data_IF_272405734079
#
_entry.id   IF_272405734079
#
_cell.length_a   1.000
_cell.length_b   1.000
_cell.length_c   1.000
_cell.angle_alpha   90.00
_cell.angle_beta   90.00
_cell.angle_gamma   90.00
#
_symmetry.space_group_name_H-M   'P 1'
#
loop_
_entity.id
_entity.type
_entity.pdbx_description
1 polymer ?
#
# COMPACT_ATOMS: atom_id res chain seq x y z
N UNK A 1 3.19 -14.18 -6.65
CA UNK A 1 3.62 -13.22 -6.70
C UNK A 1 4.15 -12.24 -7.15
N UNK A 2 3.33 -10.78 -7.32
CA UNK A 2 3.95 -9.80 -7.89
C UNK A 2 4.57 -9.11 -7.26
N UNK A 3 5.19 -7.77 -8.38
CA UNK A 3 6.56 -6.97 -7.57
C UNK A 3 6.44 -5.65 -8.21
N UNK A 4 5.64 -4.74 -7.75
CA UNK A 4 6.33 -3.23 -8.47
C UNK A 4 7.01 -2.38 -7.63
N UNK A 5 7.51 -0.99 -7.94
CA UNK A 5 7.89 -0.46 -7.03
C UNK A 5 6.66 0.70 -6.60
N UNK A 6 5.77 1.11 -7.39
CA UNK A 6 4.80 2.14 -6.96
C UNK A 6 3.80 0.99 -6.97
N UNK A 7 3.13 2.06 -5.69
CA UNK A 7 2.06 1.27 -4.63
C UNK A 7 0.33 1.19 -6.10
N UNK A 8 -0.47 0.15 -5.63
CA UNK A 8 -1.76 0.56 -6.14
C UNK A 8 -2.31 1.79 -5.50
N UNK A 9 -3.16 2.17 -6.58
CA UNK A 9 -3.90 3.19 -6.07
C UNK A 9 -5.12 2.95 -4.45
N UNK A 10 -4.67 3.72 -3.58
CA UNK A 10 -6.10 3.29 -2.39
C UNK A 10 -5.20 2.21 -1.82
N UNK A 11 -4.49 0.98 -1.81
CA UNK A 11 -3.60 -0.05 -1.38
C UNK A 11 -2.30 0.77 -0.64
N UNK A 12 -1.99 1.11 0.70
CA UNK A 12 -0.95 1.65 1.26
C UNK A 12 -0.42 3.14 0.55
N UNK A 13 -0.94 3.61 -0.09
CA UNK A 13 -0.18 4.77 -1.41
C UNK A 13 -0.44 6.06 -0.86
N UNK A 14 -0.75 6.28 0.63
CA UNK A 14 -0.67 7.52 1.09
C UNK A 14 0.62 7.96 1.43
N UNK A 15 1.32 8.59 1.12
CA UNK A 15 2.90 9.16 1.36
C UNK A 15 3.33 10.66 1.77
N UNK A 16 3.78 10.37 3.09
CA UNK A 16 4.20 11.92 3.60
C UNK A 16 4.64 12.91 1.78
N UNK A 17 3.94 13.94 2.04
CA UNK A 17 4.57 15.22 1.23
C UNK A 17 4.89 16.49 1.72
N UNK A 18 5.89 17.47 1.16
CA UNK A 18 6.69 18.74 1.84
C UNK A 18 5.12 19.52 1.85
N UNK A 19 5.14 20.54 2.76
CA UNK A 19 3.78 21.69 3.42
C UNK A 19 3.51 22.02 2.38
N UNK A 20 4.50 22.67 1.31
CA UNK A 20 4.06 23.38 -0.02
C UNK A 20 2.88 22.93 -0.97
N UNK A 21 2.78 21.69 -0.61
CA UNK A 21 1.99 20.64 -1.05
C UNK A 21 0.66 20.05 -0.36
N UNK A 22 0.81 20.17 1.10
CA UNK A 22 -0.11 19.81 1.87
C UNK A 22 -1.52 20.77 1.08
N UNK A 23 -2.81 19.99 1.49
CA UNK A 23 -3.94 19.77 0.95
C UNK A 23 -4.64 20.03 2.28
N UNK A 24 -5.48 21.21 2.48
CA UNK A 24 -6.57 21.01 3.15
C UNK A 24 -7.88 20.82 2.45
N UNK A 25 -7.99 20.47 1.28
CA UNK A 25 -9.21 19.97 0.81
C UNK A 25 -9.50 18.64 1.40
N UNK A 26 -10.76 18.32 1.27
CA UNK A 26 -11.30 16.97 2.00
C UNK A 26 -10.64 15.99 0.80
N UNK A 27 -10.46 14.64 0.81
CA UNK A 27 -10.08 14.07 0.18
C UNK A 27 -11.68 13.42 -0.63
N UNK A 28 -11.72 13.46 -1.73
CA UNK A 28 -13.36 13.34 -1.95
C UNK A 28 -13.03 11.58 -2.53
N UNK A 29 -11.90 10.55 -2.11
CA UNK A 29 -11.74 9.55 -2.26
C UNK A 29 -11.55 8.86 -1.19
N UNK A 30 -11.52 9.56 0.06
CA UNK A 30 -11.50 8.88 1.46
C UNK A 30 -12.28 9.23 2.30
N UNK A 31 -13.17 9.57 2.03
CA UNK A 31 -14.72 9.89 2.71
C UNK A 31 -14.74 11.10 2.91
N UNK A 32 -14.22 12.10 2.27
CA UNK A 32 -13.78 13.82 2.83
C UNK A 32 -13.06 13.41 3.80
N UNK A 33 -12.24 12.81 4.01
CA UNK A 33 -10.97 12.97 4.86
C UNK A 33 -9.84 14.04 4.10
N UNK A 34 -9.43 14.39 5.00
CA UNK A 34 -8.36 16.06 5.11
C UNK A 34 -7.02 15.34 5.37
N UNK A 35 -6.41 15.07 4.51
CA UNK A 35 -4.47 14.08 4.73
C UNK A 35 -3.78 14.96 4.82
N UNK A 36 -3.55 16.09 5.32
CA UNK A 36 -3.00 17.43 5.29
C UNK A 36 -1.62 17.42 4.85
N UNK A 37 -0.69 16.82 5.33
CA UNK A 37 0.84 16.67 4.65
C UNK A 37 0.83 15.38 4.16
N UNK A 38 -0.18 14.60 3.80
CA UNK A 38 -0.14 13.38 3.06
C UNK A 38 -0.88 13.59 1.71
N UNK A 39 -0.34 12.58 0.79
CA UNK A 39 -1.08 12.82 -0.33
C UNK A 39 -0.50 10.83 -0.89
N UNK A 40 -1.96 10.59 -1.86
CA UNK A 40 -2.03 9.38 -2.46
C UNK A 40 -1.23 9.47 -3.87
N UNK A 41 0.08 8.56 -4.02
CA UNK A 41 0.80 8.01 -4.77
C UNK A 41 0.57 6.85 -5.38
N UNK A 42 -0.29 6.17 -5.20
CA UNK A 42 -0.59 5.54 -6.08
C UNK A 42 -1.28 5.29 -7.40
N UNK A 43 -0.70 3.75 -8.21
CA UNK A 43 -1.34 4.07 -9.79
C UNK A 43 -2.58 3.11 -9.78
N UNK A 44 -3.52 3.88 -10.51
CA UNK A 44 -4.70 3.67 -10.70
C UNK A 44 -4.83 2.74 -11.96
N UNK A 45 -3.65 2.57 -12.84
CA UNK A 45 -4.32 1.37 -13.83
C UNK A 45 -3.18 0.35 -13.43
N UNK A 46 -2.58 0.47 -12.59
CA UNK A 46 -1.80 -0.94 -11.80
C UNK A 46 -2.62 -1.75 -10.81
N UNK A 47 -3.81 -0.84 -10.09
CA UNK A 47 -4.75 -1.59 -9.36
C UNK A 47 -5.55 -2.17 -10.43
N UNK A 48 -6.05 -1.66 -11.10
CA UNK A 48 -7.01 -1.95 -12.59
C UNK A 48 -6.66 -3.46 -13.13
N UNK A 49 -5.02 -3.61 -13.48
CA UNK A 49 -4.54 -4.74 -13.61
C UNK A 49 -4.37 -5.47 -12.75
N UNK A 50 -3.96 -5.35 -11.26
CA UNK A 50 -4.33 -5.94 -10.57
C UNK A 50 -5.45 -6.76 -10.14
N UNK A 51 -6.40 -5.92 -10.19
CA UNK A 51 -8.05 -6.74 -10.10
C UNK A 51 -8.95 -7.42 -10.80
N UNK A 52 -8.66 -7.24 -12.37
CA UNK A 52 -8.95 -7.90 -13.29
C UNK A 52 -8.55 -8.87 -14.10
N UNK A 53 -6.94 -9.30 -13.91
CA UNK A 53 -6.33 -9.42 -14.68
C UNK A 53 -4.74 -10.59 -14.10
N UNK A 54 -4.31 -9.99 -13.17
CA UNK A 54 -3.28 -10.21 -12.56
C UNK A 54 -3.84 -11.20 -11.51
N UNK A 55 -4.04 -10.69 -10.55
CA UNK A 55 -4.92 -11.31 -9.15
C UNK A 55 -3.87 -12.16 -8.44
N UNK A 56 -3.03 -11.55 -8.42
CA UNK A 56 -1.50 -12.24 -7.60
C UNK A 56 -2.03 -12.53 -5.96
N UNK A 57 -1.44 -14.04 -5.57
CA UNK A 57 -2.03 -14.17 -4.21
C UNK A 57 -1.35 -13.52 -3.60
N UNK A 58 -0.19 -12.97 -3.30
CA UNK A 58 0.95 -11.87 -2.97
C UNK A 58 1.28 -10.52 -3.95
N UNK A 59 1.04 -9.30 -4.11
CA UNK A 59 1.56 -8.09 -4.39
C UNK A 59 2.31 -7.49 -3.15
N UNK A 60 3.80 -7.53 -3.48
CA UNK A 60 4.96 -6.64 -2.84
C UNK A 60 5.79 -5.05 -3.80
N UNK A 61 5.25 -4.08 -2.77
CA UNK A 61 5.80 -2.98 -3.69
C UNK A 61 6.26 -2.10 -2.39
N UNK A 62 6.62 -0.64 -3.03
CA UNK A 62 8.03 -0.08 -1.85
C UNK A 62 7.42 1.38 -2.83
N UNK A 63 8.05 2.41 -2.58
CA UNK A 63 8.54 3.97 -3.01
C UNK A 63 7.49 4.87 -2.32
N UNK A 64 6.52 3.89 -1.51
CA UNK A 64 6.24 5.07 -0.12
C UNK A 64 7.23 4.97 0.76
N UNK A 65 7.84 5.86 1.15
CA UNK A 65 8.86 6.17 2.05
C UNK A 65 8.41 6.25 3.24
N UNK A 66 7.53 5.74 3.75
CA UNK A 66 6.75 5.82 4.78
C UNK A 66 6.41 4.55 5.96
N UNK A 67 5.70 4.27 6.52
CA UNK A 67 5.58 2.93 7.44
C UNK A 67 5.19 1.76 6.31
N UNK A 68 6.25 0.70 6.87
CA UNK A 68 5.49 -0.17 6.38
C UNK A 68 4.20 -0.89 6.67
N UNK A 69 3.97 -1.84 6.22
CA UNK A 69 2.10 -2.17 6.09
C UNK A 69 2.09 -3.65 5.54
N UNK A 70 0.44 -3.96 5.70
CA UNK A 70 -0.40 -4.78 4.39
C UNK A 70 -1.25 -4.62 4.68
N UNK A 71 -2.23 -4.56 3.79
CA UNK A 71 -3.56 -5.29 3.49
C UNK A 71 -3.75 -6.29 2.83
N UNK A 72 -5.01 -6.54 3.30
CA UNK A 72 -5.64 -8.03 2.89
C UNK A 72 -6.84 -7.60 2.07
N UNK A 73 -7.13 -8.26 0.40
CA UNK A 73 -8.05 -7.55 0.16
C UNK A 73 -9.35 -8.73 0.16
N UNK A 74 -10.52 -8.31 0.64
CA UNK A 74 -11.16 -9.78 0.96
C UNK A 74 -12.59 -9.56 0.09
N UNK A 75 -12.71 -8.20 -0.40
CA UNK A 75 -13.86 -8.02 -1.02
C UNK A 75 -13.64 -8.26 -2.90
N UNK A 76 -12.47 -8.23 -3.09
CA UNK A 76 -12.08 -8.29 -4.53
C UNK A 76 -11.45 -10.04 -4.96
N UNK A 77 -10.17 -9.76 -4.66
CA UNK A 77 -9.08 -10.69 -5.58
C UNK A 77 -8.63 -11.61 -4.39
N UNK A 78 -8.53 -11.55 -3.11
CA UNK A 78 -7.76 -12.20 -2.51
C UNK A 78 -6.42 -12.05 -2.21
N UNK A 79 -5.82 -10.97 -2.52
CA UNK A 79 -4.78 -10.86 -2.94
C UNK A 79 -3.80 -10.02 -1.62
N UNK A 80 -2.85 -10.22 -1.02
CA UNK A 80 -2.35 -9.71 -0.07
C UNK A 80 -1.27 -8.72 -0.62
N UNK A 81 -1.48 -7.66 -0.38
CA UNK A 81 -0.93 -6.71 -0.43
C UNK A 81 0.32 -6.17 0.78
N UNK A 82 1.20 -5.79 0.56
CA UNK A 82 2.48 -5.36 1.20
C UNK A 82 3.60 -4.09 0.52
N UNK A 83 3.27 -3.07 1.89
CA UNK A 83 4.16 -1.97 1.54
C UNK A 83 5.30 -2.57 2.19
N UNK A 84 6.31 -2.77 1.33
CA UNK A 84 7.83 -3.02 1.93
C UNK A 84 9.01 -1.99 1.84
N UNK A 85 8.16 -0.97 2.16
CA UNK A 85 8.57 0.49 2.32
C UNK A 85 9.70 0.21 3.49
N UNK A 86 11.02 0.68 3.43
CA UNK A 86 12.20 0.91 4.27
C UNK A 86 12.52 1.89 4.75
N UNK A 87 12.35 1.84 6.37
CA UNK A 87 12.92 3.24 6.83
C UNK A 87 14.89 3.03 6.71
N UNK A 88 15.06 4.41 5.76
CA UNK A 88 16.52 4.13 5.61
C UNK A 88 17.33 4.87 6.82
N UNK A 89 16.53 5.17 7.74
CA UNK A 89 17.22 4.67 9.44
C UNK A 89 17.01 3.88 10.34
N UNK A 90 18.85 3.57 10.55
CA UNK A 90 18.80 1.97 11.26
C UNK A 90 18.08 1.78 12.30
N UNK A 91 16.69 0.81 11.74
CA UNK A 91 15.76 0.26 13.11
C UNK A 91 15.95 -1.41 12.47
N UNK A 92 15.52 -2.39 14.12
CA UNK A 92 15.55 -3.76 13.35
C UNK A 92 14.68 -3.76 12.83
N UNK A 93 14.79 -4.99 11.66
CA UNK A 93 13.89 -5.27 10.73
C UNK A 93 12.46 -6.04 11.53
N UNK A 94 11.30 -5.73 11.10
CA UNK A 94 9.96 -6.16 11.58
C UNK A 94 9.69 -7.43 10.60
N UNK A 95 9.28 -8.12 10.84
CA UNK A 95 8.52 -8.64 9.96
C UNK A 95 7.73 -9.78 10.65
N UNK A 96 6.36 -10.07 10.18
CA UNK A 96 5.22 -10.70 10.41
C UNK A 96 5.26 -12.36 10.04
N UNK A 97 5.67 -13.51 11.19
CA UNK A 97 5.60 -14.65 10.27
C UNK A 97 4.25 -15.63 10.64
N UNK A 98 3.68 -15.89 9.85
CA UNK A 98 1.90 -16.47 9.90
C UNK A 98 2.34 -17.80 9.35
N UNK A 99 1.79 -18.96 10.82
CA UNK A 99 2.36 -20.41 10.63
C UNK A 99 1.17 -20.90 10.24
N UNK A 100 0.57 -21.46 9.30
CA UNK A 100 -0.58 -22.32 9.24
C UNK A 100 -0.63 -23.47 9.94
N UNK A 101 -0.81 -23.78 11.40
CA UNK A 101 -0.69 -25.22 12.32
C UNK A 101 -1.82 -26.45 11.65
N UNK A 102 -2.80 -25.82 10.47
CA UNK A 102 -3.48 -27.15 10.13
C UNK A 102 -3.36 -27.32 8.99
N UNK A 103 -1.59 -27.64 8.26
CA UNK A 103 -1.68 -28.45 7.26
C UNK A 103 -1.35 -29.32 7.88
N UNK A 104 -1.74 -30.64 7.62
CA UNK A 104 -1.46 -32.26 7.86
C UNK A 104 -0.20 -32.95 7.06
#
# INVERSE_FOLDING_TARGET
ILMTHVPPQFILDLAYQPKALSSTEPCSMCNNTVHGCYGHWGSASLIKEIRQRIQPRVHCFGHVHDDPGHKYDQDDTGTLFINAATDLSNRPFKFNFYVDLNKH
#
